data_IF_250647052194
#
_entry.id   IF_250647052194
#
_cell.length_a   1.000
_cell.length_b   1.000
_cell.length_c   1.000
_cell.angle_alpha   90.00
_cell.angle_beta   90.00
_cell.angle_gamma   90.00
#
_symmetry.space_group_name_H-M   'P 1'
#
loop_
_entity.id
_entity.type
_entity.pdbx_description
1 polymer ?
#
# COMPACT_ATOMS: atom_id res chain seq x y z
N UNK A 1 54.37 7.12 -44.22
CA UNK A 1 55.41 6.85 -43.22
C UNK A 1 55.44 7.29 -42.29
N UNK A 2 55.75 6.63 -40.98
CA UNK A 2 56.04 7.16 -39.49
C UNK A 2 56.86 8.32 -39.96
N UNK A 3 56.69 9.59 -38.58
CA UNK A 3 57.68 8.99 -37.47
C UNK A 3 57.14 10.30 -36.45
N UNK A 4 56.95 10.00 -35.16
CA UNK A 4 56.88 10.77 -33.71
C UNK A 4 58.20 11.76 -33.55
N UNK A 5 57.44 12.83 -32.52
CA UNK A 5 59.07 12.92 -31.96
C UNK A 5 58.22 14.66 -30.90
N UNK A 6 57.32 15.17 -30.10
CA UNK A 6 57.35 14.82 -28.63
C UNK A 6 58.85 15.33 -27.89
N UNK A 7 58.63 16.83 -27.68
CA UNK A 7 58.88 17.19 -26.35
C UNK A 7 58.78 18.78 -25.86
N UNK A 8 57.92 18.37 -24.59
CA UNK A 8 58.08 18.76 -22.85
C UNK A 8 58.66 19.92 -23.01
N UNK A 9 57.97 20.48 -21.74
CA UNK A 9 58.56 20.90 -20.55
C UNK A 9 57.46 21.15 -19.54
N UNK A 10 57.36 20.05 -18.26
CA UNK A 10 57.85 20.84 -17.10
C UNK A 10 57.29 21.41 -16.22
N UNK A 11 56.38 20.94 -15.55
CA UNK A 11 56.72 21.58 -13.95
C UNK A 11 56.20 20.33 -13.36
N UNK A 12 57.21 20.43 -12.14
CA UNK A 12 57.06 19.56 -10.81
C UNK A 12 56.41 20.04 -9.93
N UNK A 13 55.45 19.58 -9.43
CA UNK A 13 55.43 19.80 -7.61
C UNK A 13 54.81 17.69 -7.58
N UNK A 14 56.21 17.77 -6.53
CA UNK A 14 56.21 17.07 -5.51
C UNK A 14 55.25 17.23 -4.35
N UNK A 15 54.11 16.10 -4.09
CA UNK A 15 54.29 15.37 -2.89
C UNK A 15 53.70 14.22 -3.03
N UNK A 16 55.17 13.50 -2.29
CA UNK A 16 54.53 12.24 -2.19
C UNK A 16 53.86 12.11 -0.55
N UNK A 17 53.30 11.34 -0.61
CA UNK A 17 53.09 10.38 0.69
C UNK A 17 52.27 8.87 -0.16
N UNK A 18 52.58 7.82 0.41
CA UNK A 18 53.39 6.33 -0.40
C UNK A 18 51.97 5.25 -0.16
N UNK A 19 51.93 4.83 -1.60
CA UNK A 19 51.90 3.33 -1.58
C UNK A 19 50.71 2.81 -1.47
N UNK A 20 49.81 2.71 -1.93
CA UNK A 20 49.65 1.45 -3.39
C UNK A 20 48.50 0.39 -2.25
N UNK A 21 47.73 -0.34 -3.02
CA UNK A 21 47.50 -1.15 -4.44
C UNK A 21 46.81 -1.37 -5.06
N UNK A 22 46.33 -1.40 -6.10
CA UNK A 22 45.20 -2.17 -6.99
C UNK A 22 44.35 -2.56 -6.83
N UNK A 23 42.89 -2.12 -8.29
CA UNK A 23 42.02 -3.10 -8.13
C UNK A 23 41.99 -4.23 -7.99
N UNK A 24 40.73 -4.91 -7.70
CA UNK A 24 40.26 -6.24 -8.72
C UNK A 24 38.75 -5.74 -8.43
N UNK A 25 38.37 -6.12 -9.73
CA UNK A 25 37.03 -6.48 -9.71
C UNK A 25 36.23 -7.34 -9.03
N UNK A 26 35.22 -7.10 -8.02
CA UNK A 26 34.36 -8.24 -7.89
C UNK A 26 32.97 -7.61 -7.17
N UNK A 27 31.99 -7.28 -8.18
CA UNK A 27 30.73 -7.19 -7.50
C UNK A 27 29.94 -8.19 -6.74
N UNK A 28 29.82 -7.63 -5.25
CA UNK A 28 29.11 -8.06 -3.95
C UNK A 28 28.15 -7.24 -3.58
N UNK A 29 27.07 -7.50 -3.79
CA UNK A 29 25.17 -6.86 -3.27
C UNK A 29 25.94 -7.65 -1.76
N UNK A 30 26.35 -6.56 -0.68
CA UNK A 30 25.47 -6.59 0.77
C UNK A 30 24.76 -7.01 1.31
N UNK A 31 24.41 -8.80 1.08
CA UNK A 31 22.97 -8.78 2.02
C UNK A 31 23.68 -9.07 3.09
N UNK A 32 23.07 -8.45 4.06
CA UNK A 32 23.06 -8.37 5.75
C UNK A 32 23.23 -9.83 6.11
N UNK A 33 24.02 -11.02 5.96
CA UNK A 33 23.67 -11.69 6.86
C UNK A 33 23.36 -11.83 8.36
N UNK A 34 22.51 -12.50 9.18
CA UNK A 34 22.71 -12.76 10.46
C UNK A 34 23.78 -13.55 10.84
N UNK A 35 24.12 -13.27 12.25
CA UNK A 35 25.09 -14.67 12.52
C UNK A 35 24.15 -14.79 14.30
N UNK A 36 24.28 -16.25 13.43
CA UNK A 36 23.16 -16.53 14.57
C UNK A 36 24.72 -18.08 15.27
N UNK A 37 25.29 -17.69 16.38
CA UNK A 37 26.03 -18.13 17.27
C UNK A 37 25.52 -18.62 18.41
N UNK A 38 24.74 -19.76 18.44
CA UNK A 38 24.17 -20.49 19.72
C UNK A 38 25.37 -20.35 20.80
N UNK A 39 25.20 -19.84 22.00
CA UNK A 39 25.06 -20.81 23.22
C UNK A 39 25.53 -19.84 24.65
N UNK A 40 24.33 -20.15 25.35
CA UNK A 40 24.70 -20.05 26.93
C UNK A 40 22.95 -20.28 27.44
N UNK A 41 22.89 -21.47 28.12
CA UNK A 41 21.77 -21.61 28.84
C UNK A 41 21.37 -19.93 30.25
N UNK A 42 20.37 -20.09 29.64
CA UNK A 42 19.76 -19.17 30.67
C UNK A 42 18.84 -19.25 30.98
N UNK A 43 17.51 -19.83 31.93
CA UNK A 43 16.23 -20.39 31.81
C UNK A 43 15.36 -19.05 32.14
N UNK A 44 15.24 -18.54 30.99
CA UNK A 44 13.96 -17.58 31.33
C UNK A 44 12.79 -18.45 31.17
N UNK A 45 12.24 -17.74 32.64
CA UNK A 45 10.91 -18.39 33.20
C UNK A 45 9.51 -18.18 32.23
N UNK A 46 8.88 -18.71 31.51
CA UNK A 46 7.82 -19.11 30.75
C UNK A 46 6.92 -17.42 30.91
N UNK A 47 7.37 -16.29 30.32
CA UNK A 47 5.88 -15.36 30.36
C UNK A 47 4.75 -15.82 29.84
N UNK A 48 3.96 -16.30 30.35
CA UNK A 48 2.97 -16.62 30.30
C UNK A 48 2.19 -15.23 29.53
N UNK A 49 2.23 -15.40 28.15
CA UNK A 49 1.42 -14.68 27.17
C UNK A 49 -0.02 -14.72 27.46
N UNK A 50 -0.90 -14.13 28.39
CA UNK A 50 -1.99 -13.87 28.90
C UNK A 50 -2.53 -13.86 26.86
N UNK A 51 -2.83 -15.00 26.15
CA UNK A 51 -3.57 -14.12 25.05
C UNK A 51 -4.82 -13.78 25.43
N UNK A 52 -4.81 -12.79 25.76
CA UNK A 52 -6.00 -12.02 25.62
C UNK A 52 -6.66 -12.30 23.74
N UNK A 53 -7.75 -13.66 24.05
CA UNK A 53 -8.57 -13.71 23.41
C UNK A 53 -9.33 -12.48 23.07
N UNK A 54 -9.24 -11.39 22.01
CA UNK A 54 -9.87 -10.31 21.61
C UNK A 54 -11.18 -11.29 21.12
N UNK A 55 -12.39 -11.48 21.67
CA UNK A 55 -13.25 -12.12 20.80
C UNK A 55 -13.80 -10.53 20.06
N UNK A 56 -13.53 -10.56 19.07
CA UNK A 56 -13.65 -9.10 17.82
C UNK A 56 -15.07 -10.16 18.24
N UNK A 57 -16.41 -9.74 18.28
CA UNK A 57 -17.50 -9.86 17.90
C UNK A 57 -17.72 -10.15 16.36
N UNK A 58 -18.11 -11.43 16.74
CA UNK A 58 -18.48 -11.49 14.94
C UNK A 58 -19.84 -10.45 14.44
N UNK A 59 -19.21 -9.90 13.01
CA UNK A 59 -19.86 -9.26 13.06
C UNK A 59 -21.14 -8.77 12.60
N UNK A 60 -22.19 -8.71 13.12
CA UNK A 60 -23.66 -8.51 13.03
C UNK A 60 -23.76 -8.17 11.06
N UNK A 61 -24.58 -9.00 10.36
CA UNK A 61 -25.37 -8.94 9.30
C UNK A 61 -25.21 -6.88 8.89
N UNK A 62 -24.64 -6.50 7.94
CA UNK A 62 -24.78 -5.09 7.58
C UNK A 62 -25.96 -4.73 7.58
N UNK A 63 -25.95 -3.43 8.00
CA UNK A 63 -27.68 -2.94 7.67
C UNK A 63 -27.93 -1.69 6.59
N UNK A 64 -28.97 -1.32 6.43
CA UNK A 64 -28.80 -0.67 4.93
C UNK A 64 -28.43 0.80 5.85
N UNK A 65 -28.40 1.43 6.48
CA UNK A 65 -28.09 2.76 7.09
C UNK A 65 -26.13 2.36 7.53
N UNK A 66 -25.42 1.48 7.80
CA UNK A 66 -24.25 1.19 7.36
C UNK A 66 -23.43 1.25 5.75
N UNK A 67 -24.07 0.33 4.97
CA UNK A 67 -24.18 0.30 3.94
C UNK A 67 -24.08 1.64 2.53
N UNK A 68 -25.44 1.99 3.57
CA UNK A 68 -25.64 3.60 2.08
C UNK A 68 -25.82 3.13 1.04
N UNK A 69 -26.36 1.86 0.93
CA UNK A 69 -27.38 1.14 -0.67
C UNK A 69 -28.59 0.76 -0.19
N UNK A 70 -29.44 1.23 -0.27
CA UNK A 70 -30.99 1.61 -0.50
C UNK A 70 -31.67 0.20 -1.29
N UNK A 71 -31.49 0.12 -2.39
CA UNK A 71 -31.88 -0.90 -3.75
C UNK A 71 -30.79 -1.93 -3.62
N UNK A 72 -30.75 -3.02 -2.99
CA UNK A 72 -30.14 -4.19 -3.73
C UNK A 72 -30.27 -4.70 -5.18
N UNK A 73 -29.45 -4.89 -5.74
CA UNK A 73 -29.41 -4.92 -7.72
C UNK A 73 -28.87 -6.36 -7.60
N UNK A 74 -29.35 -7.16 -8.05
CA UNK A 74 -29.06 -8.48 -8.88
C UNK A 74 -27.70 -8.25 -9.74
N UNK A 75 -26.94 -9.00 -9.57
CA UNK A 75 -25.65 -8.99 -10.14
C UNK A 75 -25.99 -9.44 -11.71
N UNK A 76 -25.37 -8.49 -12.65
CA UNK A 76 -25.44 -9.24 -14.19
C UNK A 76 -23.93 -8.71 -14.23
N UNK A 77 -23.16 -10.12 -14.12
CA UNK A 77 -21.39 -10.48 -14.29
C UNK A 77 -21.11 -10.23 -15.76
N UNK A 78 -22.12 -10.01 -16.93
CA UNK A 78 -21.78 -9.09 -18.24
C UNK A 78 -21.36 -7.93 -18.36
N UNK A 79 -21.53 -7.32 -17.11
CA UNK A 79 -21.07 -5.56 -17.12
C UNK A 79 -19.84 -5.69 -16.50
N UNK A 80 -19.28 -6.53 -15.35
CA UNK A 80 -17.83 -6.46 -14.66
C UNK A 80 -17.30 -7.57 -15.41
N UNK A 81 -16.08 -7.10 -15.22
CA UNK A 81 -14.55 -7.70 -15.40
C UNK A 81 -14.49 -8.89 -15.49
N UNK A 82 -13.92 -9.55 -16.42
CA UNK A 82 -13.48 -10.80 -16.40
C UNK A 82 -12.80 -11.52 -14.79
N UNK A 83 -13.54 -12.03 -14.70
CA UNK A 83 -12.97 -12.77 -13.12
C UNK A 83 -13.07 -11.95 -11.76
N UNK A 84 -13.73 -10.59 -11.81
CA UNK A 84 -14.47 -9.91 -10.48
C UNK A 84 -15.77 -10.88 -9.96
N UNK A 85 -14.88 -11.70 -8.68
CA UNK A 85 -16.22 -11.78 -7.57
C UNK A 85 -16.66 -10.66 -6.83
N UNK A 86 -18.21 -10.64 -6.63
CA UNK A 86 -18.21 -9.83 -5.58
C UNK A 86 -18.52 -10.14 -3.94
N UNK A 87 -18.84 -11.80 -4.03
CA UNK A 87 -18.07 -12.46 -2.73
C UNK A 87 -19.73 -12.08 -2.01
N UNK A 88 -19.45 -12.02 -0.77
CA UNK A 88 -20.71 -11.44 0.12
C UNK A 88 -21.22 -9.94 -0.06
N UNK A 89 -22.11 -9.68 0.12
CA UNK A 89 -22.67 -8.55 -0.54
C UNK A 89 -23.11 -8.08 -1.65
N UNK A 90 -23.40 -9.11 -2.66
CA UNK A 90 -22.83 -9.30 -4.11
C UNK A 90 -24.03 -8.34 -4.70
N UNK A 91 -25.05 -8.13 -3.99
CA UNK A 91 -26.44 -7.33 -4.74
C UNK A 91 -26.22 -5.68 -4.11
N UNK A 92 -25.87 -5.83 -2.85
CA UNK A 92 -25.54 -4.35 -2.85
C UNK A 92 -24.42 -3.67 -3.46
N UNK A 93 -22.87 -4.51 -3.57
CA UNK A 93 -21.84 -4.00 -4.26
C UNK A 93 -22.07 -3.75 -5.52
N UNK A 94 -22.78 -4.52 -6.28
CA UNK A 94 -23.05 -4.38 -7.56
C UNK A 94 -24.05 -2.92 -7.57
N UNK A 95 -25.23 -2.74 -6.91
CA UNK A 95 -25.60 -1.53 -7.39
C UNK A 95 -25.27 -0.89 -6.65
N UNK A 96 -24.21 -0.60 -6.03
CA UNK A 96 -23.11 0.38 -5.49
C UNK A 96 -22.47 0.87 -6.62
N UNK A 97 -21.84 -0.24 -7.15
CA UNK A 97 -20.83 0.12 -8.81
C UNK A 97 -21.82 0.50 -9.87
N UNK A 98 -22.90 0.35 -9.91
CA UNK A 98 -24.03 0.91 -10.67
C UNK A 98 -24.08 2.27 -10.61
N UNK A 99 -24.17 3.01 -9.37
CA UNK A 99 -24.66 4.10 -9.02
C UNK A 99 -23.26 4.72 -8.96
N UNK A 100 -22.45 4.21 -8.59
CA UNK A 100 -20.73 5.09 -8.98
C UNK A 100 -20.34 4.88 -10.06
N UNK A 101 -20.89 4.44 -11.36
CA UNK A 101 -20.12 3.78 -12.63
C UNK A 101 -19.08 3.92 -13.15
N UNK A 102 -18.67 2.62 -12.10
CA UNK A 102 -17.32 2.07 -12.06
C UNK A 102 -17.34 0.71 -13.34
N UNK A 103 -16.48 1.28 -13.74
CA UNK A 103 -15.90 0.17 -15.16
C UNK A 103 -14.68 -0.65 -15.33
N UNK A 104 -13.79 0.30 -14.86
CA UNK A 104 -11.90 -0.33 -14.21
C UNK A 104 -12.15 -1.23 -13.40
N UNK A 105 -11.49 -2.58 -13.78
CA UNK A 105 -11.27 -3.68 -12.76
C UNK A 105 -10.69 -3.37 -11.44
N UNK A 106 -9.53 -2.30 -11.72
CA UNK A 106 -9.28 -1.85 -10.48
C UNK A 106 -9.67 -1.13 -9.46
N UNK A 107 -10.16 -0.41 -10.31
CA UNK A 107 -11.84 0.70 -9.06
C UNK A 107 -12.40 -0.20 -8.61
N UNK A 108 -13.43 -0.93 -9.39
CA UNK A 108 -14.24 -1.98 -9.01
C UNK A 108 -13.62 -3.04 -8.06
N UNK A 109 -12.29 -3.47 -7.88
CA UNK A 109 -11.75 -4.11 -6.76
C UNK A 109 -11.85 -3.32 -5.15
N UNK A 110 -10.79 -1.89 -5.52
CA UNK A 110 -10.90 -0.94 -4.72
C UNK A 110 -12.30 -0.79 -3.82
N UNK A 111 -13.35 -0.20 -4.85
CA UNK A 111 -14.77 -0.34 -4.26
C UNK A 111 -15.81 -1.40 -3.38
N UNK A 112 -15.30 -2.87 -4.26
CA UNK A 112 -15.55 -4.07 -3.36
C UNK A 112 -15.16 -4.14 -1.55
N UNK A 113 -13.68 -4.24 -1.57
CA UNK A 113 -12.88 -4.90 -0.99
C UNK A 113 -13.68 -3.38 0.69
N UNK A 114 -13.32 -2.07 0.02
CA UNK A 114 -13.30 -1.07 0.85
C UNK A 114 -15.12 -1.07 1.90
N UNK A 115 -15.87 -1.48 0.37
CA UNK A 115 -17.24 -1.41 0.65
C UNK A 115 -17.39 -2.26 2.04
N UNK A 116 -16.97 -3.93 1.56
CA UNK A 116 -17.36 -4.89 2.49
C UNK A 116 -16.24 -4.68 3.65
N UNK A 117 -15.34 -4.21 3.91
CA UNK A 117 -14.67 -3.52 5.30
C UNK A 117 -15.54 -2.86 5.86
N UNK A 118 -15.86 -1.95 5.40
CA UNK A 118 -16.38 -0.68 6.23
C UNK A 118 -18.06 -1.46 6.51
N UNK A 119 -18.73 -2.34 6.03
CA UNK A 119 -20.12 -2.46 5.93
C UNK A 119 -20.01 -3.57 7.26
N UNK A 120 -19.18 -4.54 7.45
CA UNK A 120 -18.98 -5.22 8.75
C UNK A 120 -18.32 -4.26 9.62
N UNK A 121 -17.66 -3.27 9.55
CA UNK A 121 -16.56 -2.92 10.63
C UNK A 121 -16.84 -1.27 10.26
N UNK A 122 -17.83 -0.98 10.49
CA UNK A 122 -18.32 1.05 10.62
C UNK A 122 -17.08 1.60 11.27
N UNK A 123 -16.37 1.97 10.99
CA UNK A 123 -14.96 3.09 11.50
C UNK A 123 -15.41 4.48 11.28
N UNK A 124 -15.69 4.96 12.58
CA UNK A 124 -15.62 6.58 12.34
C UNK A 124 -14.47 7.59 11.89
N UNK A 125 -14.37 8.55 11.60
CA UNK A 125 -13.03 9.13 11.32
C UNK A 125 -12.78 9.89 12.30
N UNK A 126 -11.84 9.71 13.22
CA UNK A 126 -11.89 9.87 14.61
C UNK A 126 -11.43 11.38 15.17
N UNK A 127 -11.76 12.31 14.21
CA UNK A 127 -11.64 14.19 14.43
C UNK A 127 -13.01 14.64 14.48
N UNK A 128 -13.72 13.82 13.59
CA UNK A 128 -15.32 14.99 13.61
C UNK A 128 -16.61 13.49 13.69
N UNK A 129 -17.00 13.26 14.58
CA UNK A 129 -18.23 12.45 14.79
C UNK A 129 -19.01 12.45 13.85
N UNK A 130 -19.13 12.01 12.58
CA UNK A 130 -19.64 12.23 11.31
C UNK A 130 -19.72 10.85 11.18
N UNK A 131 -21.33 10.03 11.23
CA UNK A 131 -21.55 9.02 10.22
C UNK A 131 -21.38 8.90 8.65
N UNK A 132 -20.26 8.43 8.49
CA UNK A 132 -20.48 7.69 6.82
C UNK A 132 -21.01 6.69 6.45
N UNK A 133 -21.46 6.30 5.41
CA UNK A 133 -21.92 5.65 5.22
C UNK A 133 -20.83 4.51 4.25
N UNK A 134 -20.39 3.08 4.13
CA UNK A 134 -19.75 2.43 3.75
C UNK A 134 -19.28 2.75 1.84
N UNK A 135 -20.39 2.91 1.07
CA UNK A 135 -20.86 3.31 0.06
C UNK A 135 -20.07 4.28 -0.45
N UNK A 136 -20.61 5.58 0.40
CA UNK A 136 -19.63 6.92 0.34
C UNK A 136 -18.11 6.95 0.48
N UNK A 137 -17.91 5.83 1.46
CA UNK A 137 -16.55 6.06 2.12
C UNK A 137 -15.50 5.32 1.12
N UNK A 138 -16.13 4.24 0.28
CA UNK A 138 -15.67 3.17 -0.56
C UNK A 138 -15.05 3.70 -2.17
N UNK A 139 -16.59 4.81 -2.24
CA UNK A 139 -16.48 5.45 -3.27
C UNK A 139 -15.62 7.09 -3.89
N UNK A 140 -15.21 7.90 -2.34
CA UNK A 140 -14.25 8.52 -2.49
C UNK A 140 -13.33 8.31 -2.28
N UNK A 141 -12.85 6.96 -1.94
CA UNK A 141 -11.06 6.48 -2.28
C UNK A 141 -10.91 6.09 -3.43
N UNK A 142 -11.96 5.70 -4.67
CA UNK A 142 -11.94 5.28 -5.75
C UNK A 142 -11.69 6.82 -6.23
N UNK A 143 -12.40 7.80 -6.09
CA UNK A 143 -11.96 8.93 -6.56
C UNK A 143 -10.85 9.53 -5.84
N UNK A 144 -10.13 9.54 -5.08
CA UNK A 144 -8.71 9.69 -4.17
C UNK A 144 -7.98 8.92 -5.36
N UNK A 145 -7.96 8.04 -6.01
CA UNK A 145 -7.40 6.88 -6.80
C UNK A 145 -6.91 7.68 -8.17
N UNK A 146 -8.52 8.23 -8.78
CA UNK A 146 -8.60 8.82 -10.02
C UNK A 146 -7.66 9.93 -9.60
N UNK A 147 -7.25 10.51 -8.91
CA UNK A 147 -7.27 11.90 -8.66
C UNK A 147 -5.48 12.04 -8.23
N UNK A 148 -4.72 12.84 -9.68
CA UNK A 148 -3.45 12.75 -9.27
C UNK A 148 -2.97 13.63 -8.05
N UNK A 149 -1.73 13.16 -7.78
CA UNK A 149 -0.60 13.04 -6.28
C UNK A 149 -0.60 14.51 -6.35
N UNK A 150 -0.39 15.74 -7.57
CA UNK A 150 0.01 16.54 -8.12
C UNK A 150 -1.56 17.88 -7.47
N UNK A 151 -2.47 17.45 -8.32
CA UNK A 151 -3.67 17.65 -7.18
C UNK A 151 -4.23 17.60 -6.03
N UNK A 152 -3.77 17.02 -5.36
CA UNK A 152 -4.15 16.41 -3.66
C UNK A 152 -2.99 17.44 -3.13
N UNK A 153 -2.19 17.58 -3.54
CA UNK A 153 -1.27 18.17 -3.31
C UNK A 153 -1.31 19.96 -3.33
N UNK A 154 -2.27 20.29 -4.24
CA UNK A 154 -2.53 21.72 -4.48
C UNK A 154 -3.92 22.34 -3.87
N UNK A 155 -5.02 20.92 -3.68
CA UNK A 155 -6.11 21.62 -2.83
C UNK A 155 -5.71 21.43 -1.49
N UNK A 156 -4.25 20.45 -0.57
CA UNK A 156 -4.55 20.65 0.53
C UNK A 156 -3.69 21.79 1.02
N UNK A 157 -2.84 22.60 -0.22
CA UNK A 157 -2.48 23.95 0.11
C UNK A 157 -3.15 25.15 -0.10
N UNK A 158 -4.29 25.02 -0.90
CA UNK A 158 -5.38 26.06 -0.88
C UNK A 158 -6.18 25.88 0.50
N UNK A 159 -6.76 25.03 1.61
CA UNK A 159 -7.74 24.90 2.41
C UNK A 159 -6.95 25.08 3.37
N UNK A 160 -5.69 25.97 3.41
CA UNK A 160 -4.99 26.62 4.45
C UNK A 160 -4.83 28.05 4.33
#
# INVERSE_FOLDING_TARGET
MNLFFNNNNNNNINHNIKKGFKLSTIRIRNTLKRKFSCSAADEVPPIKVLELEYTIPSPSKPTIEIMGVEAPMRPDYNRLPDGCNLGNLAEEKFAGIIAADLYDVYEIQIYCRLFEHFSYYPIYNFDEDVWIPAHVHAYNEVINFRTPPSVIARKARAAR
#
